data_IF_537611197607
#
_entry.id   IF_537611197607
#
_cell.length_a   1.000
_cell.length_b   1.000
_cell.length_c   1.000
_cell.angle_alpha   90.00
_cell.angle_beta   90.00
_cell.angle_gamma   90.00
#
_symmetry.space_group_name_H-M   'P 1'
#
loop_
_entity.id
_entity.type
_entity.pdbx_description
1 polymer ?
#
# COMPACT_ATOMS: atom_id res chain seq x y z
N UNK A 1 2.26 20.76 41.23
CA UNK A 1 3.26 20.46 40.75
C UNK A 1 2.96 19.26 39.50
N UNK A 2 3.97 20.18 38.56
CA UNK A 2 4.12 19.16 36.58
C UNK A 2 4.63 18.01 37.44
N UNK A 3 4.60 16.85 36.83
CA UNK A 3 4.91 15.73 36.39
C UNK A 3 6.04 15.91 35.48
N UNK A 4 7.69 15.48 35.78
CA UNK A 4 8.97 15.42 34.74
C UNK A 4 8.18 15.27 33.60
N UNK A 5 8.34 16.00 32.45
CA UNK A 5 8.56 15.06 31.08
C UNK A 5 10.07 13.19 30.75
N UNK A 6 9.37 12.56 30.71
CA UNK A 6 10.52 11.82 30.23
C UNK A 6 11.42 11.82 29.21
N UNK A 7 12.70 12.26 29.59
CA UNK A 7 13.61 12.38 28.43
C UNK A 7 13.73 11.23 27.19
N UNK A 8 13.77 11.64 26.02
CA UNK A 8 13.25 10.83 24.79
C UNK A 8 15.41 10.57 24.43
N UNK A 9 15.90 9.40 24.36
CA UNK A 9 16.79 9.49 23.98
C UNK A 9 17.02 9.71 22.85
N UNK A 10 18.09 10.30 22.80
CA UNK A 10 19.01 10.41 21.40
C UNK A 10 19.58 9.17 20.75
N UNK A 11 19.07 8.64 19.71
CA UNK A 11 19.40 7.64 18.82
C UNK A 11 20.58 7.97 18.13
N UNK A 12 21.83 7.42 18.32
CA UNK A 12 22.80 8.00 17.40
C UNK A 12 22.85 7.30 16.71
N UNK A 13 23.18 7.37 14.96
CA UNK A 13 23.41 6.45 14.00
C UNK A 13 23.42 5.29 14.09
N UNK A 14 22.98 4.26 12.84
CA UNK A 14 23.03 3.08 12.54
C UNK A 14 23.62 2.35 11.55
N UNK A 15 25.09 2.35 10.88
CA UNK A 15 25.88 1.76 10.33
C UNK A 15 25.42 -0.21 9.90
N UNK A 16 25.24 -0.53 8.30
CA UNK A 16 24.60 -1.84 8.25
C UNK A 16 24.94 -3.05 9.36
N UNK A 17 24.13 -3.28 9.59
CA UNK A 17 24.11 -4.87 10.86
C UNK A 17 23.74 -5.78 10.27
N UNK A 18 24.24 -6.73 10.23
CA UNK A 18 23.96 -8.35 11.00
C UNK A 18 22.82 -9.28 10.32
N UNK A 19 21.96 -9.84 9.61
CA UNK A 19 21.27 -10.82 9.50
C UNK A 19 19.99 -11.48 10.43
N UNK A 20 20.94 -11.55 11.89
CA UNK A 20 20.19 -12.01 13.21
C UNK A 20 19.52 -10.51 13.44
N UNK A 21 19.20 -9.46 13.12
CA UNK A 21 18.32 -8.42 13.41
C UNK A 21 17.07 -7.83 11.77
N UNK A 22 17.20 -9.12 11.00
CA UNK A 22 15.72 -9.20 10.66
C UNK A 22 14.52 -9.63 11.80
N UNK A 23 13.36 -8.55 11.64
CA UNK A 23 12.06 -9.08 12.22
C UNK A 23 11.82 -10.14 12.14
N UNK A 24 11.80 -11.55 12.95
CA UNK A 24 11.43 -12.92 12.67
C UNK A 24 9.83 -13.14 12.43
N UNK A 25 9.38 -11.83 12.68
CA UNK A 25 7.85 -11.55 12.25
C UNK A 25 7.16 -10.18 12.05
N UNK A 26 7.01 -9.47 11.47
CA UNK A 26 6.23 -8.13 11.55
C UNK A 26 4.78 -8.38 11.57
N UNK A 27 4.17 -8.76 12.85
CA UNK A 27 2.90 -8.88 13.08
C UNK A 27 2.16 -7.69 12.83
N UNK A 28 0.97 -7.86 12.49
CA UNK A 28 0.29 -6.74 11.62
C UNK A 28 -0.59 -6.10 13.02
N UNK A 29 -1.03 -7.53 13.52
CA UNK A 29 -1.99 -7.79 14.84
C UNK A 29 -1.70 -9.06 15.04
N UNK A 30 -2.06 -9.64 16.94
CA UNK A 30 -1.77 -10.75 17.31
C UNK A 30 -2.63 -11.93 16.14
N UNK A 31 -3.45 -11.91 15.04
CA UNK A 31 -3.65 -13.02 13.86
C UNK A 31 -2.69 -13.33 12.88
N UNK A 32 -1.56 -12.62 12.67
CA UNK A 32 -0.95 -12.32 11.54
C UNK A 32 0.32 -12.18 11.62
N UNK A 33 1.18 -12.22 10.90
CA UNK A 33 2.55 -11.76 10.63
C UNK A 33 3.15 -11.84 8.82
N UNK A 34 3.97 -11.05 8.67
CA UNK A 34 4.75 -10.96 7.60
C UNK A 34 6.04 -11.94 7.33
N UNK A 35 6.40 -13.25 5.88
CA UNK A 35 7.36 -13.85 6.04
C UNK A 35 7.86 -13.57 4.42
N UNK A 36 8.60 -14.33 4.35
CA UNK A 36 9.01 -14.94 2.81
C UNK A 36 8.23 -15.97 2.30
N UNK A 37 7.63 -15.79 1.14
CA UNK A 37 6.89 -16.89 0.44
C UNK A 37 7.53 -17.67 -0.64
N UNK A 38 7.92 -18.48 -0.65
CA UNK A 38 8.62 -19.10 -2.14
C UNK A 38 7.68 -18.74 -3.65
N UNK A 39 8.63 -18.04 -4.11
CA UNK A 39 8.29 -17.44 -5.44
C UNK A 39 6.98 -16.48 -5.84
N UNK A 40 6.84 -16.12 -4.65
CA UNK A 40 5.86 -14.64 -4.52
C UNK A 40 6.07 -13.36 -3.63
N UNK A 41 7.37 -13.51 -2.99
CA UNK A 41 8.24 -12.49 -2.33
C UNK A 41 7.95 -12.86 -0.86
N UNK A 42 7.20 -11.70 -0.20
CA UNK A 42 6.59 -11.52 0.79
C UNK A 42 4.80 -11.90 1.26
N UNK A 43 4.34 -12.58 2.35
CA UNK A 43 3.39 -12.47 2.06
C UNK A 43 2.73 -12.69 3.54
N UNK A 44 1.52 -12.40 3.55
CA UNK A 44 0.49 -12.53 5.23
C UNK A 44 0.72 -13.77 5.38
N UNK A 45 0.63 -13.96 6.82
CA UNK A 45 0.97 -15.42 7.32
C UNK A 45 -0.26 -15.50 8.87
N UNK A 46 -1.24 -16.58 8.94
CA UNK A 46 -1.61 -16.55 10.15
C UNK A 46 -0.67 -17.21 11.09
N UNK A 47 -0.89 -16.64 12.26
CA UNK A 47 0.00 -16.87 13.82
C UNK A 47 -0.95 -17.81 14.36
N UNK A 48 -2.40 -18.29 14.11
CA UNK A 48 -3.00 -19.27 15.19
C UNK A 48 -3.81 -19.44 14.28
N UNK A 49 -4.78 -19.88 14.36
CA UNK A 49 -5.86 -21.07 13.62
C UNK A 49 -6.71 -19.95 13.48
N UNK A 50 -7.51 -19.31 12.57
CA UNK A 50 -8.59 -18.84 12.31
C UNK A 50 -9.46 -19.13 11.67
N UNK A 51 -10.82 -19.46 12.49
CA UNK A 51 -11.72 -20.02 11.64
C UNK A 51 -12.72 -19.41 11.04
N UNK A 52 -13.25 -19.78 9.92
CA UNK A 52 -14.61 -19.13 8.93
C UNK A 52 -14.96 -17.60 9.60
N UNK A 53 -15.46 -16.76 9.09
CA UNK A 53 -15.82 -15.30 9.24
C UNK A 53 -14.85 -14.51 10.28
N UNK A 54 -13.18 -15.67 10.56
CA UNK A 54 -12.89 -13.95 11.51
C UNK A 54 -12.55 -13.44 11.12
N UNK A 55 -12.65 -11.75 11.28
CA UNK A 55 -12.22 -10.57 11.14
C UNK A 55 -11.18 -10.51 11.88
N UNK A 56 -9.88 -10.38 10.64
CA UNK A 56 -8.44 -10.37 11.26
C UNK A 56 -7.72 -9.03 10.54
N UNK A 57 -8.60 -7.81 9.78
CA UNK A 57 -7.99 -6.79 9.77
C UNK A 57 -9.15 -5.91 9.08
N UNK A 58 -8.83 -4.51 10.11
CA UNK A 58 -10.19 -3.32 10.06
C UNK A 58 -8.60 -2.35 9.77
N UNK A 59 -8.98 -1.91 8.73
CA UNK A 59 -8.27 -0.83 8.15
C UNK A 59 -8.55 0.79 8.53
N UNK A 60 -7.78 1.25 9.36
CA UNK A 60 -7.75 2.59 9.70
C UNK A 60 -7.50 3.81 7.99
N UNK A 61 -8.27 4.93 8.70
CA UNK A 61 -7.79 6.15 8.25
C UNK A 61 -6.39 6.07 7.61
N UNK A 62 -5.35 6.20 8.53
CA UNK A 62 -4.14 6.62 8.59
C UNK A 62 -3.20 5.10 7.49
N UNK A 63 -3.99 4.82 7.14
CA UNK A 63 -3.63 3.07 7.06
C UNK A 63 -3.58 3.18 4.93
N UNK A 64 -4.20 4.56 4.22
CA UNK A 64 -4.26 4.43 2.93
C UNK A 64 -3.72 6.02 2.71
N UNK A 65 -3.10 6.49 1.55
CA UNK A 65 -2.81 7.25 0.67
C UNK A 65 -3.40 7.39 -0.64
N UNK A 66 -4.47 8.64 -0.25
CA UNK A 66 -5.16 8.53 -1.57
C UNK A 66 -4.32 9.16 -2.55
N UNK A 67 -4.03 8.77 -3.83
CA UNK A 67 -3.56 9.12 -4.93
C UNK A 67 -4.42 9.07 -6.16
N UNK A 68 -4.91 10.83 -6.42
CA UNK A 68 -5.56 11.09 -7.56
C UNK A 68 -5.12 10.93 -8.56
N UNK A 69 -5.95 10.81 -10.04
CA UNK A 69 -5.25 10.47 -11.09
C UNK A 69 -4.45 11.54 -11.31
N UNK A 70 -5.08 12.87 -11.54
CA UNK A 70 -4.06 14.34 -11.66
C UNK A 70 -2.55 14.13 -11.23
N UNK A 71 -2.25 13.46 -9.86
CA UNK A 71 -1.11 13.39 -8.85
C UNK A 71 -0.41 12.55 -9.69
N UNK A 72 -1.14 11.10 -9.66
CA UNK A 72 -0.40 9.64 -10.53
C UNK A 72 0.43 10.64 -12.19
N UNK A 73 -0.71 11.23 -12.82
CA UNK A 73 -0.10 11.38 -13.66
C UNK A 73 1.26 12.35 -13.77
N UNK A 74 0.70 13.24 -12.94
CA UNK A 74 2.38 13.85 -12.78
C UNK A 74 3.63 13.40 -11.96
N UNK A 75 3.07 12.22 -11.33
CA UNK A 75 4.49 11.08 -11.03
C UNK A 75 4.95 10.40 -11.73
N UNK A 76 4.20 10.03 -13.13
CA UNK A 76 4.44 9.20 -14.18
C UNK A 76 5.57 10.24 -14.97
N UNK A 77 5.15 11.68 -14.46
CA UNK A 77 5.72 12.43 -15.84
C UNK A 77 7.01 12.91 -15.19
N UNK A 78 7.12 12.74 -13.55
CA UNK A 78 8.42 12.95 -13.19
C UNK A 78 9.25 11.74 -13.10
N UNK A 79 8.84 10.66 -13.37
CA UNK A 79 9.62 9.42 -13.65
C UNK A 79 10.43 9.77 -14.64
N UNK A 80 10.55 10.39 -16.00
CA UNK A 80 11.57 10.50 -16.79
C UNK A 80 12.89 11.35 -16.10
N UNK A 81 12.63 12.30 -15.34
CA UNK A 81 13.76 13.21 -14.61
C UNK A 81 14.52 12.10 -13.49
N UNK A 82 14.21 11.20 -12.73
CA UNK A 82 14.43 10.20 -11.61
C UNK A 82 13.93 9.10 -11.42
N UNK A 83 15.10 8.26 -11.26
CA UNK A 83 14.48 7.08 -10.73
C UNK A 83 13.61 6.62 -9.26
N UNK A 84 13.50 7.30 -8.53
CA UNK A 84 12.92 7.54 -7.52
C UNK A 84 11.24 7.60 -7.47
N UNK A 85 11.37 8.49 -8.46
CA UNK A 85 9.53 8.55 -9.13
C UNK A 85 9.07 7.45 -10.22
N UNK A 86 10.31 6.72 -11.12
CA UNK A 86 9.71 5.88 -11.50
C UNK A 86 9.54 5.10 -10.31
N UNK A 87 10.61 4.50 -9.55
CA UNK A 87 9.92 3.60 -7.81
C UNK A 87 9.07 3.84 -7.43
N UNK A 88 8.38 5.06 -7.09
CA UNK A 88 7.36 5.36 -6.89
C UNK A 88 5.74 5.10 -7.30
N UNK A 89 6.27 5.09 -8.62
CA UNK A 89 4.79 4.65 -9.62
C UNK A 89 4.68 3.31 -9.77
N UNK A 90 5.57 2.91 -9.87
CA UNK A 90 5.76 1.10 -9.67
C UNK A 90 5.35 0.86 -8.24
N UNK A 91 5.93 1.34 -7.10
CA UNK A 91 5.63 1.43 -5.76
C UNK A 91 3.82 1.25 -5.80
N UNK A 92 3.08 2.55 -5.94
CA UNK A 92 1.66 2.85 -6.08
C UNK A 92 0.82 1.83 -7.01
N UNK A 93 1.09 1.38 -7.82
CA UNK A 93 0.56 0.85 -8.87
C UNK A 93 0.62 -1.03 -8.45
N UNK A 94 1.81 -1.77 -7.40
CA UNK A 94 1.69 -2.23 -6.94
C UNK A 94 0.34 -2.72 -5.96
N UNK A 95 0.63 -1.66 -5.02
CA UNK A 95 -0.06 -1.52 -3.33
C UNK A 95 -1.06 -0.77 -3.35
N UNK A 96 -1.57 -0.62 -4.59
CA UNK A 96 -3.12 0.28 -4.54
C UNK A 96 -4.20 -0.63 -4.94
N UNK A 97 -5.34 -0.28 -3.98
CA UNK A 97 -6.35 -0.53 -4.35
C UNK A 97 -7.32 0.52 -5.04
N UNK A 98 -8.09 0.46 -6.30
CA UNK A 98 -8.51 1.62 -6.92
C UNK A 98 -10.25 2.05 -6.14
N UNK A 99 -10.51 3.47 -6.01
CA UNK A 99 -11.77 3.74 -5.54
C UNK A 99 -12.13 4.30 -6.99
N UNK A 100 -13.10 4.13 -7.24
CA UNK A 100 -14.66 4.37 -8.23
C UNK A 100 -15.14 5.67 -8.05
N UNK A 101 -15.75 5.53 -6.59
CA UNK A 101 -16.46 6.88 -5.84
C UNK A 101 -15.42 7.80 -5.99
N UNK A 102 -14.36 7.78 -5.73
CA UNK A 102 -13.54 8.97 -4.94
C UNK A 102 -12.10 9.21 -6.33
N UNK A 103 -12.23 8.25 -7.31
CA UNK A 103 -11.65 8.38 -8.34
C UNK A 103 -9.86 8.34 -8.16
N UNK A 104 -9.82 7.52 -7.36
CA UNK A 104 -8.36 7.91 -6.29
C UNK A 104 -7.74 6.23 -6.13
N UNK A 105 -6.71 6.17 -6.48
CA UNK A 105 -6.10 5.16 -6.02
C UNK A 105 -5.42 5.39 -4.51
N UNK A 106 -5.99 4.15 -3.65
CA UNK A 106 -5.64 4.20 -2.14
C UNK A 106 -4.33 3.41 -1.68
N UNK A 107 -3.21 4.31 -1.67
CA UNK A 107 -2.12 2.99 -1.96
C UNK A 107 -2.05 2.75 -0.32
N UNK A 108 -2.01 1.56 -0.41
CA UNK A 108 -1.39 1.07 1.17
C UNK A 108 -0.39 0.99 1.66
N UNK A 109 0.15 1.68 2.66
CA UNK A 109 0.91 2.14 3.97
C UNK A 109 0.99 0.54 4.93
N UNK A 110 0.06 0.65 5.41
CA UNK A 110 0.32 -0.80 6.65
C UNK A 110 0.72 -1.64 5.02
N UNK A 111 1.07 -3.51 6.10
CA UNK A 111 1.68 -4.28 5.96
C UNK A 111 0.43 -5.06 5.36
N UNK A 112 -0.33 -4.58 4.61
CA UNK A 112 -1.89 -5.18 3.74
C UNK A 112 -1.36 -5.72 2.09
N UNK A 113 -0.39 -4.48 2.12
CA UNK A 113 0.02 -4.55 1.02
C UNK A 113 0.67 -5.83 0.53
N UNK A 114 0.92 -6.92 1.80
CA UNK A 114 2.05 -8.20 1.36
C UNK A 114 0.88 -8.98 1.07
N UNK A 115 -0.48 -8.86 1.16
CA UNK A 115 -1.81 -9.64 1.11
C UNK A 115 -1.84 -10.02 -0.83
N UNK A 116 -1.13 -11.77 -0.79
CA UNK A 116 -0.99 -11.93 -1.95
C UNK A 116 -2.07 -12.31 -3.10
N UNK A 117 -2.42 -12.04 -4.27
CA UNK A 117 -3.04 -12.94 -5.01
C UNK A 117 -2.96 -14.47 -5.05
N UNK A 118 -3.85 -14.82 -4.96
CA UNK A 118 -4.35 -16.16 -5.59
C UNK A 118 -5.71 -16.81 -5.87
N UNK A 119 -6.56 -17.63 -6.54
CA UNK A 119 -7.50 -18.46 -6.56
C UNK A 119 -7.38 -19.99 -5.89
N UNK A 120 -8.11 -20.42 -4.91
CA UNK A 120 -7.80 -21.78 -4.69
C UNK A 120 -8.09 -22.56 -5.84
N UNK A 121 -7.31 -23.77 -5.43
CA UNK A 121 -7.20 -24.96 -6.58
C UNK A 121 -8.94 -25.54 -6.90
N UNK A 122 -9.40 -25.12 -8.29
CA UNK A 122 -10.42 -25.76 -8.33
C UNK A 122 -11.66 -24.52 -8.68
N UNK A 123 -11.19 -23.54 -8.60
CA UNK A 123 -12.25 -22.41 -8.26
C UNK A 123 -12.49 -21.60 -9.55
N UNK A 124 -11.39 -21.64 -10.34
CA UNK A 124 -11.75 -20.85 -11.40
C UNK A 124 -11.37 -19.51 -10.89
N UNK A 125 -11.21 -18.67 -12.09
CA UNK A 125 -11.15 -16.93 -11.95
C UNK A 125 -12.15 -16.33 -11.08
N UNK A 126 -13.29 -16.76 -10.55
CA UNK A 126 -14.00 -16.81 -9.73
C UNK A 126 -14.11 -16.96 -8.32
N UNK A 127 -13.03 -17.78 -8.10
CA UNK A 127 -12.68 -18.17 -6.36
C UNK A 127 -12.39 -17.27 -5.94
N UNK A 128 -12.54 -17.15 -4.49
CA UNK A 128 -13.09 -15.98 -3.89
C UNK A 128 -11.46 -15.70 -2.91
N UNK A 129 -10.30 -16.95 -2.99
CA UNK A 129 -9.42 -16.88 -2.15
C UNK A 129 -10.07 -17.50 -0.71
N UNK A 130 -8.86 -17.76 0.15
CA UNK A 130 -9.25 -18.06 1.48
C UNK A 130 -9.46 -16.84 2.54
N UNK A 131 -9.22 -15.62 1.74
CA UNK A 131 -9.65 -14.24 2.72
C UNK A 131 -10.49 -13.41 1.60
N UNK A 132 -11.54 -12.99 2.77
CA UNK A 132 -12.39 -11.73 1.73
C UNK A 132 -11.80 -10.35 2.35
N UNK A 133 -11.71 -9.09 1.36
CA UNK A 133 -11.68 -7.99 1.52
C UNK A 133 -12.69 -7.38 1.15
N UNK A 134 -13.59 -6.36 1.63
CA UNK A 134 -14.85 -5.50 1.42
C UNK A 134 -14.69 -4.59 2.57
N UNK A 135 -15.96 -3.36 2.40
CA UNK A 135 -16.04 -2.53 3.07
C UNK A 135 -17.58 -3.02 4.08
N UNK A 136 -17.42 -3.20 5.11
CA UNK A 136 -18.69 -3.38 6.06
C UNK A 136 -19.37 -2.10 5.26
N UNK A 137 -21.01 -2.63 5.10
CA UNK A 137 -22.32 -1.35 4.91
C UNK A 137 -22.18 -0.11 5.35
N UNK A 138 -21.24 0.14 6.76
CA UNK A 138 -21.12 1.23 6.99
C UNK A 138 -19.52 2.51 6.38
N UNK A 139 -19.18 1.51 5.44
CA UNK A 139 -17.69 1.51 5.15
C UNK A 139 -17.47 2.19 3.72
N UNK A 140 -18.68 2.68 2.91
CA UNK A 140 -19.04 2.99 1.91
C UNK A 140 -18.63 4.34 1.65
N UNK A 141 -18.83 5.23 2.96
CA UNK A 141 -19.01 6.68 2.57
C UNK A 141 -17.48 7.47 3.38
N UNK A 142 -16.85 6.72 4.06
CA UNK A 142 -15.67 6.82 5.24
C UNK A 142 -14.01 7.33 4.72
N UNK A 143 -14.07 6.21 3.68
CA UNK A 143 -12.43 6.03 3.43
C UNK A 143 -11.75 5.26 4.59
N UNK A 144 -12.33 4.90 5.56
CA UNK A 144 -12.32 3.83 6.84
C UNK A 144 -13.25 2.89 6.44
N UNK A 145 -12.77 1.81 6.60
CA UNK A 145 -13.44 0.19 7.30
C UNK A 145 -14.21 -0.53 5.67
N UNK A 146 -12.37 -0.79 4.74
CA UNK A 146 -12.15 -2.22 4.33
C UNK A 146 -11.71 -2.72 5.73
N UNK A 147 -12.54 -3.82 5.28
CA UNK A 147 -12.19 -4.94 6.59
C UNK A 147 -12.40 -6.17 5.92
N UNK A 148 -11.37 -7.35 6.56
CA UNK A 148 -10.64 -8.57 5.97
C UNK A 148 -11.18 -9.18 6.94
N UNK A 149 -11.76 -10.66 6.24
CA UNK A 149 -12.08 -11.91 7.18
C UNK A 149 -11.75 -13.03 6.39
N UNK A 150 -11.88 -14.12 6.96
CA UNK A 150 -11.22 -15.39 6.51
C UNK A 150 -12.77 -15.93 5.93
N UNK A 151 -12.38 -16.73 4.44
CA UNK A 151 -13.82 -17.13 3.64
C UNK A 151 -13.90 -18.45 4.19
N UNK A 152 -13.01 -19.45 4.75
CA UNK A 152 -12.98 -20.63 5.77
C UNK A 152 -11.74 -20.59 6.39
N UNK A 153 -11.74 -21.71 7.15
CA UNK A 153 -10.46 -22.00 8.46
C UNK A 153 -9.50 -22.18 7.83
N UNK A 154 -8.47 -20.92 8.17
CA UNK A 154 -7.37 -20.70 7.84
C UNK A 154 -6.41 -21.71 9.12
N UNK A 155 -5.27 -22.45 8.97
CA UNK A 155 -4.24 -22.90 9.65
C UNK A 155 -3.23 -22.14 10.35
N UNK A 156 -2.96 -22.11 11.78
CA UNK A 156 -1.63 -21.31 11.50
C UNK A 156 -0.32 -22.03 11.04
N UNK A 157 0.04 -20.80 10.73
CA UNK A 157 0.96 -21.04 9.49
C UNK A 157 0.92 -21.33 8.07
N UNK A 158 -0.46 -20.86 7.89
CA UNK A 158 -1.13 -20.84 6.12
C UNK A 158 -0.84 -19.55 5.98
N UNK A 159 -0.61 -19.12 4.60
CA UNK A 159 -0.63 -17.97 4.06
C UNK A 159 -2.14 -17.54 3.81
N UNK A 160 -2.51 -15.98 3.87
CA UNK A 160 -3.74 -15.83 3.45
C UNK A 160 -3.62 -15.21 2.31
N UNK A 161 -4.70 -14.86 1.34
CA UNK A 161 -4.47 -14.91 0.46
C UNK A 161 -5.68 -14.66 -0.20
N UNK A 162 -6.15 -12.98 -1.31
CA UNK A 162 -7.41 -12.53 -2.08
C UNK A 162 -7.30 -13.00 -3.19
N UNK A 163 -8.46 -12.77 -4.05
CA UNK A 163 -8.98 -12.97 -5.65
C UNK A 163 -8.72 -11.52 -6.17
N UNK A 164 -7.47 -11.20 -6.66
CA UNK A 164 -7.37 -9.85 -7.08
C UNK A 164 -8.10 -9.13 -8.16
N UNK A 165 -8.74 -10.43 -8.74
CA UNK A 165 -10.08 -10.06 -9.76
C UNK A 165 -11.19 -9.47 -9.09
N UNK A 166 -11.75 -9.42 -7.79
CA UNK A 166 -12.77 -8.86 -6.79
C UNK A 166 -12.35 -7.42 -6.77
N UNK A 167 -11.42 -6.98 -7.20
CA UNK A 167 -11.19 -5.49 -7.21
C UNK A 167 -11.47 -4.54 -8.78
N UNK A 168 -11.88 -3.33 -8.71
CA UNK A 168 -12.24 -2.81 -9.58
C UNK A 168 -10.82 -2.10 -10.14
N UNK A 169 -10.72 -2.23 -11.72
CA UNK A 169 -9.58 -1.99 -12.34
C UNK A 169 -9.60 -0.58 -12.48
N UNK A 170 -8.45 0.34 -12.57
CA UNK A 170 -8.50 1.40 -12.50
C UNK A 170 -8.39 1.90 -14.01
N UNK A 171 -9.04 2.92 -14.11
CA UNK A 171 -9.54 3.31 -15.95
C UNK A 171 -8.07 4.52 -16.39
N UNK A 172 -7.07 4.12 -15.78
CA UNK A 172 -6.02 5.74 -15.77
C UNK A 172 -4.60 4.85 -15.33
N UNK A 173 -4.70 4.05 -14.89
CA UNK A 173 -3.48 3.49 -14.31
C UNK A 173 -3.33 1.78 -14.35
N UNK A 174 -2.19 0.68 -14.54
CA UNK A 174 -2.18 -0.11 -15.33
C UNK A 174 -2.11 -0.83 -13.65
N UNK A 175 -2.94 -0.47 -12.66
CA UNK A 175 -3.08 -1.58 -11.37
C UNK A 175 -3.16 -3.04 -11.35
N UNK A 176 -2.91 -4.15 -10.98
CA UNK A 176 -3.24 -5.50 -10.61
C UNK A 176 -2.80 -6.15 -11.80
N UNK A 177 -2.98 -5.32 -13.40
CA UNK A 177 -3.13 -6.52 -14.92
C UNK A 177 -1.64 -7.24 -14.60
N UNK A 178 -0.29 -6.57 -14.06
CA UNK A 178 1.02 -6.80 -14.21
C UNK A 178 0.94 -8.00 -13.74
N UNK A 179 0.25 -8.11 -12.49
CA UNK A 179 0.11 -9.71 -11.25
C UNK A 179 -1.43 -10.67 -12.17
N UNK A 180 -2.10 -10.16 -12.53
CA UNK A 180 -3.28 -10.61 -13.26
C UNK A 180 -2.50 -11.92 -14.73
N UNK A 181 -1.76 -11.54 -15.08
CA UNK A 181 -1.30 -12.38 -16.23
C UNK A 181 -2.79 -11.94 -17.52
N UNK A 182 -3.02 -10.61 -17.48
CA UNK A 182 -4.34 -10.34 -18.45
C UNK A 182 -3.24 -10.11 -20.10
N UNK A 183 -3.99 -10.46 -21.23
CA UNK A 183 -3.11 -10.05 -22.25
C UNK A 183 -3.42 -8.62 -22.93
N UNK A 184 -1.99 -8.06 -23.15
CA UNK A 184 -1.68 -6.98 -23.54
C UNK A 184 -2.75 -6.12 -24.05
N UNK A 185 -3.78 -6.36 -24.41
CA UNK A 185 -4.44 -5.94 -25.22
C UNK A 185 -5.57 -4.70 -24.48
N UNK A 186 -5.54 -3.99 -24.21
CA UNK A 186 -5.79 -2.60 -23.73
C UNK A 186 -4.98 -1.91 -22.63
N UNK A 187 -4.06 -2.34 -22.59
CA UNK A 187 -2.84 -1.35 -21.92
C UNK A 187 -3.06 0.09 -22.07
N UNK A 188 -3.29 1.16 -20.90
CA UNK A 188 -3.50 2.47 -21.30
C UNK A 188 -2.23 3.28 -22.34
N UNK A 189 -2.47 3.61 -23.45
CA UNK A 189 -1.36 3.87 -24.52
C UNK A 189 -1.49 5.48 -23.69
N UNK A 190 -0.32 5.43 -22.44
CA UNK A 190 -0.12 7.15 -21.54
C UNK A 190 0.79 7.92 -22.32
N UNK A 191 1.16 8.00 -23.23
CA UNK A 191 1.64 8.93 -24.33
C UNK A 191 0.38 10.05 -24.98
N UNK A 192 -0.79 9.45 -25.08
CA UNK A 192 -1.93 9.71 -25.23
C UNK A 192 -2.47 10.70 -23.99
N UNK A 193 -2.47 10.01 -22.94
CA UNK A 193 -2.80 10.16 -21.61
C UNK A 193 -2.04 11.68 -21.37
N UNK A 194 -0.63 11.01 -20.94
CA UNK A 194 0.58 12.71 -20.54
C UNK A 194 0.20 13.52 -21.42
N UNK A 195 0.03 13.79 -22.60
CA UNK A 195 -0.09 15.11 -23.39
C UNK A 195 -1.66 15.34 -23.36
N UNK A 196 -2.23 15.10 -22.98
CA UNK A 196 -3.56 15.64 -22.70
C UNK A 196 -3.51 16.10 -21.48
N UNK A 197 -2.81 16.08 -20.24
CA UNK A 197 -2.95 16.33 -19.20
C UNK A 197 -1.99 17.72 -18.56
N UNK A 198 -3.21 18.59 -18.30
CA UNK A 198 -2.77 20.13 -18.06
C UNK A 198 -2.94 20.18 -16.76
N UNK A 199 -1.34 21.01 -15.95
CA UNK A 199 -1.16 20.90 -14.47
C UNK A 199 -1.46 22.81 -14.28
N UNK A 200 -2.21 23.68 -13.96
CA UNK A 200 -2.71 24.68 -13.74
C UNK A 200 -1.93 24.82 -12.35
N UNK A 201 -1.94 24.09 -11.85
CA UNK A 201 -1.18 24.64 -9.87
C UNK A 201 -0.59 23.41 -10.03
N UNK A 202 0.81 23.71 -8.59
CA UNK A 202 1.22 22.51 -8.64
C UNK A 202 0.65 21.07 -7.72
N UNK A 203 1.77 20.21 -8.51
CA UNK A 203 0.71 18.80 -7.82
C UNK A 203 1.84 18.71 -7.07
N UNK A 204 0.80 18.28 -5.72
CA UNK A 204 1.55 17.82 -4.37
C UNK A 204 0.94 16.51 -3.72
N UNK A 205 1.78 15.68 -3.06
CA UNK A 205 1.38 14.31 -2.45
C UNK A 205 2.00 15.11 -0.88
N UNK A 206 0.23 14.96 -0.46
CA UNK A 206 0.31 15.62 1.47
C UNK A 206 0.17 14.00 2.04
N UNK A 207 0.87 13.79 3.10
CA UNK A 207 1.48 12.56 4.07
C UNK A 207 1.42 13.22 5.28
N UNK A 208 -0.07 12.96 5.93
CA UNK A 208 -0.01 13.17 7.66
C UNK A 208 0.84 12.38 8.28
N UNK A 209 1.18 13.02 9.74
CA UNK A 209 2.23 12.35 10.57
C UNK A 209 1.82 10.80 10.55
N UNK A 210 0.25 11.06 11.61
CA UNK A 210 -0.30 9.42 11.77
C UNK A 210 -0.20 8.23 10.38
N UNK A 211 -0.39 8.96 8.82
CA UNK A 211 0.32 8.15 7.54
C UNK A 211 1.39 7.98 7.39
N UNK A 212 2.38 8.90 7.89
CA UNK A 212 3.81 8.55 7.72
C UNK A 212 4.31 7.71 9.11
N UNK A 213 4.01 7.73 10.40
CA UNK A 213 3.77 6.42 11.38
C UNK A 213 3.49 4.82 10.76
N UNK A 214 2.02 5.21 10.75
CA UNK A 214 1.96 3.71 10.21
C UNK A 214 2.98 2.76 8.64
N UNK A 215 3.49 3.99 8.09
CA UNK A 215 4.15 3.64 7.18
C UNK A 215 5.69 3.32 7.44
N UNK A 216 5.94 3.93 8.02
CA UNK A 216 7.24 3.90 8.67
C UNK A 216 7.67 2.51 9.69
N UNK A 217 6.06 2.11 10.58
CA UNK A 217 6.44 1.23 11.22
C UNK A 217 5.93 0.11 10.70
N UNK A 218 5.81 0.09 9.36
CA UNK A 218 5.65 -1.53 8.45
C UNK A 218 6.70 -1.95 7.76
N UNK A 219 6.59 -3.40 7.17
CA UNK A 219 7.78 -4.05 6.58
C UNK A 219 8.64 -2.93 5.55
N UNK A 220 9.77 -2.69 6.03
CA UNK A 220 10.26 -1.90 4.25
C UNK A 220 11.39 -2.42 3.73
N UNK A 221 11.28 -4.00 3.47
CA UNK A 221 12.43 -4.80 3.50
C UNK A 221 12.78 -4.38 2.01
N UNK A 222 12.37 -4.54 1.06
CA UNK A 222 12.17 -4.18 -0.12
C UNK A 222 12.93 -3.02 -0.70
N UNK A 223 13.45 -2.57 -1.96
CA UNK A 223 13.71 -1.24 -2.31
C UNK A 223 12.34 -0.58 -2.90
N UNK A 224 11.56 -1.26 -3.08
CA UNK A 224 10.07 -0.67 -3.53
C UNK A 224 9.63 -0.43 -2.44
N UNK A 225 9.68 -1.23 -1.46
CA UNK A 225 8.78 -0.80 -0.21
C UNK A 225 9.12 0.99 0.59
N UNK A 226 10.60 0.98 -0.01
CA UNK A 226 10.70 2.15 0.44
C UNK A 226 10.75 3.54 -0.62
N UNK A 227 9.93 3.09 -1.22
CA UNK A 227 9.67 3.91 -2.61
C UNK A 227 9.46 5.50 -1.66
N UNK A 228 8.04 5.73 -1.11
CA UNK A 228 7.30 6.66 -0.54
C UNK A 228 8.52 7.37 0.28
N UNK A 229 9.03 6.75 1.01
CA UNK A 229 10.26 7.14 2.29
C UNK A 229 11.28 8.33 1.69
N UNK A 230 11.74 7.92 0.08
CA UNK A 230 12.67 8.20 -0.58
C UNK A 230 12.11 9.48 -1.28
N UNK A 231 11.51 9.05 -1.70
CA UNK A 231 10.84 10.36 -2.44
C UNK A 231 10.40 11.70 -0.96
N UNK A 232 10.03 10.90 0.23
CA UNK A 232 9.60 11.91 1.17
C UNK A 232 10.95 12.62 1.18
N UNK A 233 11.92 11.80 1.48
CA UNK A 233 13.36 12.52 2.26
C UNK A 233 14.04 13.21 1.44
N UNK A 234 13.96 13.26 -0.39
CA UNK A 234 14.65 14.11 -0.76
C UNK A 234 13.80 15.32 -1.30
N UNK A 235 12.37 15.51 -1.50
CA UNK A 235 11.76 16.37 -2.12
C UNK A 235 10.50 16.82 -0.64
N UNK A 236 10.37 16.00 0.38
CA UNK A 236 9.31 15.80 1.33
C UNK A 236 9.40 17.97 2.10
N UNK A 237 8.79 18.39 2.36
CA UNK A 237 9.06 19.81 3.21
C UNK A 237 7.93 19.44 4.16
N UNK A 238 8.39 19.48 5.70
CA UNK A 238 6.70 19.28 6.65
C UNK A 238 6.24 21.05 6.35
N UNK A 239 4.92 21.00 6.33
CA UNK A 239 4.24 22.12 6.17
C UNK A 239 3.60 21.72 7.51
N UNK A 240 4.13 23.41 8.12
CA UNK A 240 3.39 23.43 10.18
C UNK A 240 1.80 23.95 9.73
N UNK A 241 1.56 24.69 8.42
CA UNK A 241 0.17 24.93 8.66
C UNK A 241 -0.84 24.02 7.84
N UNK A 242 -0.13 22.95 8.00
CA UNK A 242 -1.29 21.87 7.13
C UNK A 242 -0.97 20.97 7.69
N UNK A 243 -0.42 20.89 8.85
CA UNK A 243 0.40 19.60 9.39
C UNK A 243 0.91 18.04 8.51
N UNK A 244 1.55 18.27 7.72
CA UNK A 244 1.41 17.41 6.49
C UNK A 244 2.74 17.66 5.93
N UNK A 245 3.35 16.32 5.25
CA UNK A 245 4.48 16.58 4.75
C UNK A 245 4.09 16.61 3.40
N UNK A 246 4.07 17.67 2.75
CA UNK A 246 4.00 17.82 1.29
C UNK A 246 5.34 17.80 0.23
N UNK A 247 5.13 16.89 -0.62
CA UNK A 247 6.30 16.79 -1.67
C UNK A 247 5.42 16.91 -3.13
N UNK A 248 5.79 18.10 -3.26
CA UNK A 248 5.82 18.78 -4.68
C UNK A 248 6.66 17.69 -6.10
N UNK A 249 5.33 17.35 -6.73
CA UNK A 249 6.14 16.85 -7.71
C UNK A 249 6.11 17.81 -8.79
N UNK A 250 7.68 17.27 -9.72
CA UNK A 250 8.46 17.69 -10.61
C UNK A 250 7.60 17.99 -11.63
N UNK A 251 6.58 18.27 -12.67
CA UNK A 251 5.97 17.97 -13.68
C UNK A 251 6.73 18.84 -15.20
N UNK A 252 7.12 19.93 -14.59
CA UNK A 252 7.95 20.93 -15.76
C UNK A 252 8.83 20.06 -16.84
#
# INVERSE_FOLDING_TARGET
MPLPQPQIPQITSIIPGDESTYPKTSTIDTNITISPIPSMGLGVIATRDLPAGTTWYIAKEDAYLPIPQKTFSAIRLAEKKSKEWKLLREFIEMVSVYSSRWNTMNVSLDNIRFLNHTIVEGEGKDGVGNVIIGGTGVAEDTLVGWSAWTNKDVKAGEQLFVNYHGFTICPWANSCEKFLGGEETGRLDFEVVDRETVFEEPVEILLTRAQFEVYVHSVLEREIDKALLTVLAKWGVWDEGRGVWAVRVPVD
#
